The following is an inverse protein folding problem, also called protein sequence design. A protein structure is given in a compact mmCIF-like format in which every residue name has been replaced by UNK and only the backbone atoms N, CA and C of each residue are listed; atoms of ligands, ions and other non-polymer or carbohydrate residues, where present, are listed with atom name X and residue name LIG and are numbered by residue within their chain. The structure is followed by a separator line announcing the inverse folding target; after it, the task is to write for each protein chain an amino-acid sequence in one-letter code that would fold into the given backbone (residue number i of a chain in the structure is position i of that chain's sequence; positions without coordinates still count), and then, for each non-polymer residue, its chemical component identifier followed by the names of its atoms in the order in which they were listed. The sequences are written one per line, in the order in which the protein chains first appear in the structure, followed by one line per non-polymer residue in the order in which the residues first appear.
data_IF_020319013520
#
_entry.id   IF_020319013520
#
_cell.length_a   1.000
_cell.length_b   1.000
_cell.length_c   1.000
_cell.angle_alpha   90.00
_cell.angle_beta   90.00
_cell.angle_gamma   90.00
#
_symmetry.space_group_name_H-M   'P 1'
#
loop_
_entity.id
_entity.type
_entity.pdbx_description
1 polymer ?
#
# COMPACT_ATOMS: atom_id res chain seq x y z
N UNK A 1 -5.83 -2.01 21.86
CA UNK A 1 -7.50 -1.33 21.53
C UNK A 1 -6.64 0.24 21.29
N UNK A 2 -5.81 0.40 22.22
CA UNK A 2 -5.47 1.75 22.25
C UNK A 2 -4.86 2.31 21.09
N UNK A 3 -4.17 1.84 20.34
CA UNK A 3 -3.20 1.97 18.72
C UNK A 3 -4.99 2.36 18.26
N UNK A 4 -6.01 2.03 18.25
CA UNK A 4 -6.96 1.77 17.14
C UNK A 4 -7.63 3.30 17.73
N UNK A 5 -7.84 3.69 19.23
CA UNK A 5 -8.46 4.87 19.50
C UNK A 5 -7.72 5.48 19.20
N UNK A 6 -6.34 5.96 19.42
CA UNK A 6 -5.48 6.63 18.84
C UNK A 6 -5.37 7.14 17.31
N UNK A 7 -5.89 6.25 16.77
CA UNK A 7 -6.52 6.32 15.21
C UNK A 7 -7.54 7.36 15.64
N UNK A 8 -8.53 6.87 15.46
CA UNK A 8 -9.63 7.58 15.71
C UNK A 8 -9.67 8.87 16.48
N UNK A 9 -9.46 8.91 17.20
CA UNK A 9 -9.57 10.11 17.91
C UNK A 9 -9.80 11.75 17.13
N UNK A 10 -8.65 11.43 16.48
CA UNK A 10 -8.90 12.88 15.56
C UNK A 10 -9.92 13.25 14.49
N UNK A 11 -9.90 11.97 13.96
CA UNK A 11 -11.18 11.16 12.98
C UNK A 11 -12.76 11.69 13.72
N UNK A 12 -12.85 10.77 14.76
CA UNK A 12 -14.13 11.52 16.00
C UNK A 12 -14.56 13.07 16.27
N UNK A 13 -13.48 13.45 16.64
CA UNK A 13 -13.25 14.94 17.46
C UNK A 13 -14.20 16.12 16.54
N UNK A 14 -13.99 15.76 15.14
CA UNK A 14 -14.44 17.06 14.19
C UNK A 14 -15.76 17.04 13.94
N UNK A 15 -16.74 16.13 13.78
CA UNK A 15 -18.15 15.96 13.42
C UNK A 15 -18.77 15.24 13.36
N UNK A 16 -18.55 13.99 14.44
CA UNK A 16 -19.21 13.10 14.86
C UNK A 16 -19.65 13.36 15.87
N UNK A 17 -21.55 12.66 15.87
CA UNK A 17 -22.12 12.44 16.87
C UNK A 17 -21.93 11.33 17.87
N UNK A 18 -22.08 10.68 18.85
CA UNK A 18 -22.41 9.71 20.14
C UNK A 18 -22.62 8.15 19.31
N UNK A 19 -23.10 8.55 18.39
CA UNK A 19 -23.97 7.31 17.69
C UNK A 19 -23.22 6.88 16.49
N UNK A 20 -22.86 7.98 15.95
CA UNK A 20 -22.11 8.15 14.70
C UNK A 20 -20.37 7.19 14.71
N UNK A 21 -20.02 7.79 15.73
CA UNK A 21 -18.82 7.45 16.87
C UNK A 21 -18.94 5.81 16.92
N UNK A 22 -19.92 5.66 17.85
CA UNK A 22 -20.20 4.24 18.05
C UNK A 22 -19.97 2.89 17.47
N UNK A 23 -20.71 3.88 16.06
CA UNK A 23 -21.30 2.51 14.93
C UNK A 23 -19.33 2.62 14.18
N UNK A 24 -18.52 3.40 13.82
CA UNK A 24 -17.54 3.89 13.42
C UNK A 24 -16.79 2.57 14.37
N UNK A 25 -16.76 2.81 16.22
CA UNK A 25 -15.93 1.91 16.60
C UNK A 25 -16.04 0.16 16.44
N UNK A 26 -17.45 0.57 16.66
CA UNK A 26 -17.91 -1.20 16.65
C UNK A 26 -17.56 -1.69 14.95
N UNK A 27 -18.24 -1.09 13.65
CA UNK A 27 -17.61 -1.52 12.49
C UNK A 27 -15.86 -2.14 12.53
N UNK A 28 -15.07 -1.36 12.70
CA UNK A 28 -13.80 -1.66 12.86
C UNK A 28 -13.29 -2.62 14.12
N UNK A 29 -13.78 -2.46 15.19
CA UNK A 29 -13.72 -3.94 16.15
C UNK A 29 -14.56 -4.81 15.48
N UNK A 30 -15.31 -5.09 15.29
CA UNK A 30 -15.93 -6.01 14.02
C UNK A 30 -15.15 -6.84 12.80
N UNK A 31 -14.34 -5.91 12.29
CA UNK A 31 -13.57 -5.76 11.19
C UNK A 31 -12.25 -6.80 12.00
N UNK A 32 -11.98 -6.51 13.13
CA UNK A 32 -10.77 -6.96 13.45
C UNK A 32 -11.17 -8.56 14.33
N UNK A 33 -12.15 -8.60 14.67
CA UNK A 33 -12.68 -9.75 15.74
C UNK A 33 -13.11 -10.87 14.59
N UNK A 34 -13.80 -10.59 13.35
CA UNK A 34 -14.10 -11.44 12.24
C UNK A 34 -13.08 -11.51 11.07
N UNK A 35 -12.36 -11.10 11.45
CA UNK A 35 -11.16 -11.07 10.29
C UNK A 35 -11.65 -10.72 8.90
N UNK A 36 -12.60 -10.03 8.78
CA UNK A 36 -13.53 -10.16 7.43
C UNK A 36 -13.97 -8.53 7.15
N UNK A 37 -14.68 -8.48 5.71
CA UNK A 37 -15.40 -7.15 5.85
C UNK A 37 -17.10 -7.55 5.03
N UNK A 38 -17.42 -8.74 4.96
CA UNK A 38 -18.36 -9.19 4.92
C UNK A 38 -19.69 -8.71 5.85
N UNK A 39 -20.33 -8.03 5.60
CA UNK A 39 -21.54 -6.98 6.27
C UNK A 39 -21.92 -8.22 7.09
N UNK A 40 -22.64 -9.37 7.16
CA UNK A 40 -23.13 -10.01 7.37
C UNK A 40 -22.15 -10.73 8.56
N UNK A 41 -20.68 -11.01 8.17
CA UNK A 41 -20.18 -11.10 9.64
C UNK A 41 -19.60 -10.34 10.51
N UNK A 42 -19.46 -9.18 9.61
CA UNK A 42 -19.57 -7.94 10.77
C UNK A 42 -20.74 -7.67 11.85
N UNK A 43 -21.75 -7.63 11.12
CA UNK A 43 -23.00 -7.56 11.67
C UNK A 43 -23.43 -8.42 12.88
N UNK A 44 -22.76 -9.75 12.80
CA UNK A 44 -23.45 -10.54 14.26
C UNK A 44 -22.03 -10.72 15.10
N UNK A 45 -20.44 -9.69 14.57
CA UNK A 45 -19.89 -9.00 15.50
C UNK A 45 -20.65 -7.84 16.45
N UNK A 46 -21.18 -7.38 16.10
CA UNK A 46 -21.37 -6.08 17.05
C UNK A 46 -22.48 -6.26 18.55
N UNK A 47 -21.77 -5.66 19.19
CA UNK A 47 -22.29 -5.46 20.39
C UNK A 47 -23.56 -4.89 20.54
N UNK A 48 -24.86 -5.13 20.48
CA UNK A 48 -26.18 -4.83 20.10
C UNK A 48 -26.80 -5.79 20.86
N UNK A 49 -28.45 -5.71 20.94
CA UNK A 49 -29.38 -6.01 21.61
C UNK A 49 -30.66 -5.91 19.82
N UNK A 50 -29.94 -5.02 18.80
CA UNK A 50 -31.38 -5.10 17.67
C UNK A 50 -30.47 -6.20 16.48
N UNK A 51 -31.67 -6.67 15.88
CA UNK A 51 -30.93 -7.55 15.25
C UNK A 51 -30.34 -8.01 14.25
N UNK A 52 -29.39 -8.81 13.65
CA UNK A 52 -28.74 -8.74 12.69
C UNK A 52 -28.80 -8.07 11.23
N UNK A 53 -30.35 -8.22 11.30
CA UNK A 53 -30.93 -7.24 9.88
C UNK A 53 -30.59 -6.21 9.76
N UNK A 54 -31.03 -5.49 11.15
CA UNK A 54 -31.13 -3.98 11.60
C UNK A 54 -29.50 -3.01 11.42
N UNK A 55 -28.55 -4.25 12.47
CA UNK A 55 -26.99 -3.97 12.46
C UNK A 55 -26.69 -3.61 10.44
N UNK A 56 -27.15 -5.11 9.63
CA UNK A 56 -26.88 -5.00 8.50
C UNK A 56 -26.92 -3.59 7.90
N UNK A 57 -28.52 -2.77 8.08
CA UNK A 57 -28.73 -2.05 7.61
C UNK A 57 -28.26 -0.82 8.22
N UNK A 58 -27.55 -0.34 9.33
CA UNK A 58 -26.53 0.28 9.89
C UNK A 58 -25.33 0.40 9.42
N UNK A 59 -24.53 -0.77 9.41
CA UNK A 59 -23.60 -0.49 9.03
C UNK A 59 -23.60 -0.13 7.20
N UNK A 60 -24.60 -0.56 6.46
CA UNK A 60 -24.82 0.10 4.84
C UNK A 60 -24.92 1.42 4.77
N UNK A 61 -26.09 1.85 5.69
CA UNK A 61 -26.25 3.60 5.86
C UNK A 61 -24.96 4.11 6.34
N UNK A 62 -23.90 3.97 6.88
CA UNK A 62 -22.56 4.51 7.21
C UNK A 62 -21.75 4.26 6.20
N UNK A 63 -21.84 3.18 5.68
CA UNK A 63 -20.72 3.31 4.23
C UNK A 63 -21.41 4.03 3.57
N UNK A 64 -22.86 4.27 2.92
CA UNK A 64 -23.49 5.48 2.07
C UNK A 64 -22.85 6.47 1.99
N UNK A 65 -22.86 7.04 3.48
CA UNK A 65 -22.79 8.75 4.01
C UNK A 65 -20.91 8.76 3.50
N UNK A 66 -20.29 7.47 3.69
CA UNK A 66 -18.73 7.94 3.54
C UNK A 66 -18.42 8.68 4.64
N UNK A 67 -18.42 8.68 5.79
CA UNK A 67 -18.22 9.87 6.82
C UNK A 67 -16.87 10.06 7.18
N UNK A 68 -15.96 9.18 7.06
CA UNK A 68 -14.71 8.64 7.26
C UNK A 68 -13.51 9.78 5.80
N UNK A 69 -13.36 10.35 5.47
CA UNK A 69 -12.64 10.92 4.61
C UNK A 69 -11.45 10.42 4.28
N UNK A 70 -11.24 9.44 2.93
CA UNK A 70 -9.92 8.76 2.93
C UNK A 70 -8.54 9.56 3.62
N UNK A 71 -8.55 11.39 3.02
CA UNK A 71 -7.50 11.57 3.85
C UNK A 71 -7.41 12.49 4.80
N UNK A 72 -8.35 12.31 5.64
CA UNK A 72 -8.60 12.20 7.27
C UNK A 72 -7.69 11.10 8.19
N UNK A 73 -8.62 9.83 7.27
CA UNK A 73 -8.23 8.61 7.88
C UNK A 73 -6.32 8.33 7.65
N UNK A 74 -5.91 8.81 6.46
CA UNK A 74 -4.18 9.13 5.59
C UNK A 74 -3.93 9.85 6.98
N UNK A 75 -3.86 10.87 7.01
CA UNK A 75 -3.54 12.30 8.57
C UNK A 75 -3.29 11.27 9.34
N UNK A 76 -4.65 10.58 10.46
CA UNK A 76 -4.74 10.12 11.75
C UNK A 76 -3.47 8.64 11.19
N UNK A 77 -3.44 8.29 10.38
CA UNK A 77 -2.48 7.02 10.09
C UNK A 77 -0.84 7.47 10.62
N UNK A 78 -1.06 8.11 9.65
CA UNK A 78 0.66 8.82 9.72
C UNK A 78 1.22 9.82 10.89
N UNK A 79 0.27 10.05 11.96
CA UNK A 79 0.39 10.87 12.39
C UNK A 79 0.52 9.79 14.20
N UNK A 80 -0.20 8.25 13.90
CA UNK A 80 0.26 7.27 14.91
C UNK A 80 1.58 6.33 14.58
N UNK A 81 2.05 6.44 13.47
CA UNK A 81 3.19 6.40 13.29
C UNK A 81 4.49 6.31 14.45
N UNK A 82 5.12 5.39 14.92
CA UNK A 82 6.25 5.55 15.56
C UNK A 82 7.49 6.70 15.31
N UNK A 83 7.87 6.39 13.47
CA UNK A 83 8.51 7.19 13.16
C UNK A 83 8.19 8.21 12.60
N UNK A 84 8.77 9.46 12.55
CA UNK A 84 8.88 11.09 11.67
C UNK A 84 9.28 11.26 11.29
N UNK A 85 10.47 10.23 10.93
CA UNK A 85 11.28 10.48 9.78
C UNK A 85 11.36 10.56 8.24
N UNK A 86 12.08 10.31 7.16
CA UNK A 86 11.90 10.19 6.00
C UNK A 86 10.83 9.22 5.20
N UNK A 87 10.26 8.91 4.55
CA UNK A 87 9.38 7.48 4.10
C UNK A 87 9.75 7.26 2.60
N UNK A 88 10.09 5.84 2.81
CA UNK A 88 9.91 5.39 1.61
C UNK A 88 8.57 5.06 1.05
N UNK A 89 8.27 5.69 -0.55
CA UNK A 89 6.73 5.32 -0.48
C UNK A 89 7.10 4.06 -1.68
N UNK A 90 6.06 3.06 -2.15
CA UNK A 90 5.62 2.09 -2.30
C UNK A 90 4.31 2.42 -3.44
N UNK A 91 4.17 2.30 -5.10
CA UNK A 91 3.56 2.43 -5.70
C UNK A 91 2.89 1.37 -6.20
N UNK A 92 1.70 0.47 -6.18
CA UNK A 92 1.32 -0.90 -7.17
C UNK A 92 0.18 -0.47 -7.44
N UNK A 93 -0.69 -1.72 -7.93
CA UNK A 93 -1.51 -1.35 -8.44
C UNK A 93 -2.63 -2.70 -8.30
N UNK A 94 -3.60 -3.30 -8.10
CA UNK A 94 -4.06 -4.86 -7.91
C UNK A 94 -5.82 -4.73 -8.21
N UNK A 95 -6.03 -5.71 -8.87
CA UNK A 95 -7.31 -5.42 -9.57
C UNK A 95 -7.95 -6.68 -8.48
N UNK A 96 -9.51 -5.77 -8.17
CA UNK A 96 -10.43 -6.63 -7.18
C UNK A 96 -11.43 -7.31 -8.40
N UNK A 97 -11.99 -8.50 -7.88
CA UNK A 97 -13.32 -9.51 -8.55
C UNK A 97 -14.25 -9.28 -7.66
N UNK A 98 -15.45 -7.85 -7.83
CA UNK A 98 -16.28 -7.67 -6.52
C UNK A 98 -17.72 -8.57 -7.56
N UNK A 99 -18.15 -9.56 -7.56
CA UNK A 99 -19.04 -10.15 -8.41
C UNK A 99 -18.77 -10.28 -9.66
N UNK A 100 -19.85 -9.51 -10.40
CA UNK A 100 -19.09 -9.14 -11.86
C UNK A 100 -18.85 -7.99 -12.51
N UNK A 101 -18.21 -7.17 -11.04
CA UNK A 101 -17.66 -6.08 -11.58
C UNK A 101 -16.25 -6.03 -11.13
N UNK A 102 -15.88 -5.81 -11.86
CA UNK A 102 -13.70 -5.63 -12.09
C UNK A 102 -13.61 -4.37 -11.44
N UNK A 103 -12.81 -4.17 -11.14
CA UNK A 103 -12.54 -2.54 -10.00
C UNK A 103 -10.57 -3.28 -10.68
N UNK A 104 -10.02 -1.94 -11.00
CA UNK A 104 -8.13 -1.80 -10.59
C UNK A 104 -8.21 -0.60 -9.58
N UNK A 105 -7.63 -0.95 -8.53
CA UNK A 105 -6.95 -0.43 -7.70
C UNK A 105 -5.38 0.67 -7.64
N UNK A 106 -5.13 1.58 -8.00
CA UNK A 106 -4.00 1.99 -7.30
C UNK A 106 -3.69 2.30 -6.40
N UNK A 107 -2.76 2.07 -5.14
CA UNK A 107 -2.36 2.61 -4.80
C UNK A 107 -1.33 3.06 -4.30
N UNK A 108 -0.75 4.36 -3.32
CA UNK A 108 0.52 4.55 -2.46
C UNK A 108 0.66 4.14 -0.93
N UNK A 109 1.86 3.48 -0.89
CA UNK A 109 1.87 3.36 0.59
C UNK A 109 3.24 3.60 0.94
N UNK A 110 3.17 3.67 2.44
CA UNK A 110 4.30 4.28 3.45
C UNK A 110 5.04 2.67 3.48
N UNK A 111 6.30 2.59 3.51
CA UNK A 111 6.99 0.97 3.06
C UNK A 111 7.84 1.21 4.60
N UNK A 112 7.17 0.54 5.47
CA UNK A 112 7.63 0.36 7.06
C UNK A 112 8.09 -1.24 7.56
N UNK A 113 8.96 -1.54 7.74
CA UNK A 113 9.33 -3.20 8.35
C UNK A 113 8.74 -4.23 7.81
N UNK A 114 8.86 -4.14 6.63
CA UNK A 114 8.93 -5.35 5.41
C UNK A 114 7.67 -4.97 4.74
N UNK A 115 6.23 -4.43 5.26
CA UNK A 115 5.64 -3.93 4.91
C UNK A 115 5.00 -2.97 4.46
N UNK A 116 4.30 -2.44 3.57
CA UNK A 116 3.63 -1.47 3.03
C UNK A 116 1.97 -0.72 3.70
N UNK A 117 2.11 0.21 4.52
CA UNK A 117 1.07 0.94 4.89
C UNK A 117 0.18 1.86 4.09
N UNK A 118 -0.55 0.99 3.23
CA UNK A 118 -1.50 2.14 2.23
C UNK A 118 -2.27 3.66 3.14
N UNK A 119 -1.50 4.42 2.67
CA UNK A 119 -2.19 5.82 2.45
C UNK A 119 -3.17 6.54 1.59
N UNK A 120 -3.19 6.35 0.14
CA UNK A 120 -3.51 6.59 -0.49
C UNK A 120 -3.96 5.12 -1.86
N UNK A 121 -5.16 5.53 -2.25
CA UNK A 121 -5.72 4.73 -3.00
C UNK A 121 -6.67 5.30 -4.38
N UNK A 122 -7.15 5.00 -5.44
CA UNK A 122 -8.29 5.09 -6.38
C UNK A 122 -8.39 4.09 -7.03
N UNK A 123 -10.01 4.14 -7.09
CA UNK A 123 -11.07 3.55 -7.93
C UNK A 123 -10.94 3.29 -9.15
N UNK A 124 -10.36 2.55 -10.07
CA UNK A 124 -10.53 2.98 -11.65
C UNK A 124 -11.48 1.84 -12.12
N UNK A 125 -12.73 1.75 -11.95
CA UNK A 125 -13.39 1.00 -12.26
C UNK A 125 -13.29 0.62 -14.53
N UNK A 126 -13.49 -0.43 -14.54
CA UNK A 126 -13.51 -1.10 -16.09
C UNK A 126 -12.11 -0.93 -16.67
N UNK A 127 -10.62 -0.75 -15.84
CA UNK A 127 -9.37 -0.70 -15.98
C UNK A 127 -8.64 -1.64 -15.53
N UNK A 128 -7.71 -2.03 -16.72
CA UNK A 128 -6.71 -3.32 -16.35
C UNK A 128 -5.37 -2.63 -15.86
N UNK A 129 -5.23 -0.92 -16.32
CA UNK A 129 -4.34 -0.68 -16.12
C UNK A 129 -4.15 1.02 -15.81
N UNK A 130 -3.33 1.67 -15.29
CA UNK A 130 -2.82 2.95 -14.79
C UNK A 130 -2.61 3.76 -16.41
N UNK A 131 -3.39 5.02 -16.17
CA UNK A 131 -2.56 6.35 -16.91
C UNK A 131 -1.73 6.98 -15.69
N UNK A 132 -1.19 7.73 -16.72
CA UNK A 132 0.02 8.94 -16.11
C UNK A 132 -0.89 10.05 -15.40
N UNK A 133 -2.43 10.65 -15.78
CA UNK A 133 -2.91 10.62 -14.64
C UNK A 133 -3.18 10.88 -13.55
N UNK A 134 -3.30 9.62 -13.44
CA UNK A 134 -4.08 8.59 -12.28
C UNK A 134 -3.18 8.48 -11.21
N UNK A 135 -1.79 8.45 -12.11
CA UNK A 135 -0.59 8.25 -11.15
C UNK A 135 0.02 9.60 -10.70
N UNK A 136 -0.31 10.42 -11.22
CA UNK A 136 0.19 11.98 -10.48
C UNK A 136 -0.87 12.28 -9.54
N UNK A 137 -2.18 12.18 -10.23
CA UNK A 137 -2.75 12.34 -8.79
C UNK A 137 -3.15 11.40 -8.15
N UNK A 138 -2.84 10.54 -7.77
CA UNK A 138 -2.67 9.67 -6.42
C UNK A 138 -1.13 10.36 -5.62
N UNK A 139 -0.10 10.94 -6.12
CA UNK A 139 1.03 11.12 -6.11
C UNK A 139 1.35 12.37 -5.45
N UNK A 140 -0.08 13.47 -5.85
CA UNK A 140 0.26 14.80 -5.41
C UNK A 140 -0.91 14.98 -4.46
N UNK A 141 -1.74 13.90 -4.01
CA UNK A 141 -2.14 13.56 -3.03
C UNK A 141 -1.57 12.91 -1.73
N UNK A 142 -0.63 12.02 -2.08
CA UNK A 142 0.20 11.60 -1.03
C UNK A 142 1.54 12.89 -0.80
N UNK A 143 1.99 13.25 -1.37
CA UNK A 143 2.91 14.51 -1.39
C UNK A 143 1.99 15.32 0.07
N UNK A 144 0.93 15.51 -0.70
CA UNK A 144 -0.01 16.45 0.03
C UNK A 144 -0.15 15.82 1.69
N UNK A 145 -0.44 14.85 1.88
CA UNK A 145 -0.68 14.27 3.21
C UNK A 145 0.63 14.21 3.91
N UNK A 146 2.32 13.68 2.89
CA UNK A 146 3.17 13.34 4.20
C UNK A 146 3.88 15.10 4.35
N UNK A 147 4.05 15.65 3.09
CA UNK A 147 4.84 16.87 2.66
C UNK A 147 6.37 16.02 1.84
N UNK A 148 6.21 17.56 1.17
CA UNK A 148 7.38 17.07 0.58
C UNK A 148 8.77 16.45 0.85
N UNK A 149 8.98 17.50 1.56
CA UNK A 149 10.74 16.95 2.75
C UNK A 149 10.48 16.04 3.59
N UNK A 150 9.50 15.37 3.49
CA UNK A 150 9.59 13.96 4.11
C UNK A 150 9.42 12.64 3.63
N UNK A 151 9.57 12.94 1.67
CA UNK A 151 9.33 11.70 1.19
C UNK A 151 11.08 11.58 0.59
N UNK A 152 11.59 10.49 0.92
CA UNK A 152 12.89 9.72 0.54
C UNK A 152 12.88 9.68 -1.11
N UNK A 153 12.12 8.52 -1.83
CA UNK A 153 11.96 8.06 -2.60
C UNK A 153 10.89 7.42 -2.53
N UNK A 154 10.26 7.32 -3.89
CA UNK A 154 9.38 6.69 -4.62
C UNK A 154 10.16 5.27 -5.24
N UNK A 155 9.49 3.93 -5.09
CA UNK A 155 9.64 3.09 -5.55
C UNK A 155 8.24 2.22 -6.30
N UNK A 156 8.37 1.81 -7.74
CA UNK A 156 6.89 1.35 -8.39
C UNK A 156 7.79 0.12 -9.44
N UNK A 157 6.73 -0.28 -9.72
CA UNK A 157 6.90 -1.75 -10.97
C UNK A 157 6.87 -1.10 -12.18
N UNK A 158 7.06 -1.46 -13.03
CA UNK A 158 7.48 -1.60 -14.69
C UNK A 158 5.91 -0.88 -15.72
N UNK A 159 5.03 -0.75 -14.57
CA UNK A 159 3.74 -0.46 -15.38
C UNK A 159 4.08 0.98 -15.18
N UNK A 160 4.77 1.63 -14.25
CA UNK A 160 4.84 2.99 -13.83
C UNK A 160 6.03 3.71 -14.48
N UNK A 161 6.89 2.67 -15.17
CA UNK A 161 7.66 3.56 -15.50
C UNK A 161 7.96 3.65 -16.83
N UNK A 162 7.26 4.79 -17.04
CA UNK A 162 6.76 5.58 -18.28
C UNK A 162 7.81 7.12 -18.32
N UNK A 163 7.63 7.37 -18.98
CA UNK A 163 8.56 9.02 -19.47
C UNK A 163 8.15 9.98 -19.06
N UNK A 164 6.50 10.20 -19.07
CA UNK A 164 5.77 10.92 -18.54
C UNK A 164 5.82 11.78 -17.09
N UNK A 165 5.57 9.96 -16.76
CA UNK A 165 6.00 10.15 -14.96
C UNK A 165 7.18 10.21 -14.41
N UNK A 166 7.92 9.91 -14.77
CA UNK A 166 9.37 10.05 -14.45
C UNK A 166 9.77 11.44 -14.70
N UNK A 167 9.23 12.27 -16.05
CA UNK A 167 9.28 13.75 -16.00
C UNK A 167 8.79 14.46 -14.82
N UNK A 168 7.71 14.12 -14.60
CA UNK A 168 6.80 14.84 -13.32
C UNK A 168 8.02 14.46 -11.92
N UNK A 169 7.86 13.50 -11.86
CA UNK A 169 8.86 13.01 -10.49
C UNK A 169 10.07 14.08 -10.42
N UNK A 170 10.71 14.24 -11.84
CA UNK A 170 12.36 14.65 -11.63
C UNK A 170 11.78 16.26 -11.47
N UNK A 171 10.63 17.26 -12.30
CA UNK A 171 10.19 18.64 -11.86
C UNK A 171 9.49 18.76 -10.61
N UNK A 172 8.89 17.89 -9.68
CA UNK A 172 8.46 17.65 -8.15
C UNK A 172 9.81 17.59 -7.59
N UNK A 173 10.61 17.46 -8.28
CA UNK A 173 12.09 16.82 -7.07
C UNK A 173 12.51 15.64 -6.24
N UNK A 174 10.86 14.64 -6.71
CA UNK A 174 11.18 13.38 -5.83
C UNK A 174 11.64 12.43 -6.08
N UNK A 175 12.31 11.85 -5.44
CA UNK A 175 13.95 10.65 -5.81
C UNK A 175 12.92 9.37 -5.82
N UNK A 176 12.99 8.54 -6.98
CA UNK A 176 12.56 7.62 -7.66
C UNK A 176 13.51 5.97 -7.83
N UNK A 177 12.91 4.91 -7.66
CA UNK A 177 13.52 3.89 -8.36
C UNK A 177 12.32 2.80 -8.89
N UNK A 178 12.38 3.47 -10.33
CA UNK A 178 11.23 2.53 -11.20
C UNK A 178 11.61 1.88 -12.19
N UNK A 179 10.77 0.77 -12.24
CA UNK A 179 11.31 -0.84 -13.03
C UNK A 179 10.67 -0.03 -14.36
N UNK A 180 11.43 -0.25 -15.27
CA UNK A 180 11.71 -0.32 -16.93
C UNK A 180 10.91 -1.39 -17.58
N UNK A 181 10.62 -1.07 -18.34
CA UNK A 181 10.26 -2.65 -19.56
C UNK A 181 11.17 -2.37 -20.40
N UNK A 182 11.15 -3.67 -20.76
CA UNK A 182 12.34 -3.74 -21.73
C UNK A 182 12.54 -3.21 -23.43
N UNK A 183 11.00 -2.95 -24.00
CA UNK A 183 10.74 -2.68 -24.88
C UNK A 183 11.17 -1.18 -25.12
N UNK A 184 11.36 -0.37 -24.34
CA UNK A 184 11.40 1.06 -23.72
C UNK A 184 12.83 1.75 -24.77
N UNK A 185 12.32 2.61 -25.99
CA UNK A 185 13.38 3.22 -26.98
C UNK A 185 14.15 4.50 -26.19
N UNK A 186 15.57 4.32 -26.01
CA UNK A 186 16.92 5.21 -25.58
C UNK A 186 17.45 5.51 -26.60
N UNK A 187 17.97 6.51 -26.38
CA UNK A 187 19.11 7.21 -27.04
C UNK A 187 20.05 7.79 -25.87
N UNK A 188 21.24 7.48 -26.06
CA UNK A 188 22.55 8.38 -25.69
C UNK A 188 22.19 9.71 -26.59
N UNK A 189 22.98 10.29 -24.93
CA UNK A 189 23.36 11.94 -25.71
C UNK A 189 24.48 11.91 -26.95
N UNK A 190 24.00 13.23 -27.74
CA UNK A 190 24.44 13.29 -29.38
C UNK A 190 23.53 12.11 -30.64
N UNK A 191 22.92 11.19 -29.99
CA UNK A 191 22.51 10.60 -31.12
C UNK A 191 21.13 10.53 -31.35
N UNK A 192 21.42 10.64 -32.64
CA UNK A 192 19.72 10.52 -33.07
C UNK A 192 18.64 9.64 -32.82
N UNK A 193 19.14 8.56 -33.46
CA UNK A 193 18.41 7.15 -33.36
C UNK A 193 18.26 6.82 -31.92
N UNK A 194 17.06 6.38 -31.57
CA UNK A 194 16.97 5.25 -30.89
C UNK A 194 16.99 3.88 -30.88
N UNK A 195 17.46 3.23 -29.36
CA UNK A 195 17.36 1.44 -29.54
C UNK A 195 16.62 1.32 -28.75
N UNK A 196 16.17 0.36 -28.59
CA UNK A 196 15.34 -0.62 -27.58
C UNK A 196 16.11 -1.28 -26.29
N UNK A 197 15.75 -0.54 -25.03
CA UNK A 197 16.68 -1.57 -23.81
C UNK A 197 17.28 -2.65 -23.94
N UNK A 198 16.25 -3.70 -24.22
CA UNK A 198 16.52 -4.76 -24.43
C UNK A 198 17.57 -5.43 -25.44
N UNK A 199 17.97 -4.48 -26.41
CA UNK A 199 18.85 -4.64 -27.74
C UNK A 199 20.61 -4.11 -27.34
N UNK A 200 20.01 -2.94 -26.46
CA UNK A 200 21.33 -2.25 -25.50
C UNK A 200 22.31 -2.71 -25.06
N UNK A 201 21.03 -3.85 -23.93
CA UNK A 201 21.92 -4.45 -22.79
C UNK A 201 21.76 -6.08 -23.19
N UNK A 202 21.73 -6.50 -24.62
CA UNK A 202 21.70 -7.84 -25.07
C UNK A 202 23.26 -8.39 -24.56
N UNK A 203 24.13 -8.09 -24.58
CA UNK A 203 25.13 -8.53 -24.22
C UNK A 203 25.68 -8.60 -22.69
N UNK A 204 24.92 -8.08 -21.99
CA UNK A 204 25.08 -8.32 -20.27
C UNK A 204 24.46 -9.38 -20.15
N UNK A 205 25.59 -10.52 -19.14
CA UNK A 205 25.64 -11.57 -19.72
C UNK A 205 24.93 -11.90 -17.78
N UNK A 206 24.75 -13.38 -17.11
CA UNK A 206 23.94 -13.46 -16.17
C UNK A 206 24.80 -13.36 -15.09
N UNK A 207 24.30 -12.52 -13.77
CA UNK A 207 25.39 -11.73 -12.67
C UNK A 207 25.89 -10.27 -13.42
N UNK A 208 25.94 -10.40 -13.99
CA UNK A 208 26.95 -8.79 -14.40
C UNK A 208 25.26 -7.78 -14.28
N UNK A 209 26.01 -6.63 -14.46
CA UNK A 209 24.98 -5.82 -13.46
C UNK A 209 26.05 -4.52 -14.33
N UNK A 210 25.58 -3.37 -15.05
CA UNK A 210 25.57 -1.92 -15.81
C UNK A 210 25.01 -1.21 -14.83
N UNK A 211 25.93 0.49 -15.25
CA UNK A 211 24.86 1.87 -15.31
C UNK A 211 25.18 2.41 -16.92
N UNK A 212 23.89 3.01 -16.79
CA UNK A 212 23.78 3.82 -18.14
C UNK A 212 23.70 5.48 -17.43
N UNK A 213 24.46 5.82 -17.93
CA UNK A 213 24.41 7.51 -17.33
C UNK A 213 24.11 8.24 -18.93
N UNK A 214 23.11 9.10 -18.77
CA UNK A 214 22.72 9.86 -19.51
C UNK A 214 22.17 9.64 -20.74
N UNK A 215 21.46 9.00 -20.05
CA UNK A 215 20.00 8.00 -21.23
C UNK A 215 18.90 8.68 -21.22
N UNK A 216 18.46 9.27 -22.18
CA UNK A 216 17.27 9.54 -22.66
C UNK A 216 16.50 8.88 -23.38
N UNK A 217 14.88 8.98 -22.49
CA UNK A 217 13.81 7.89 -22.95
C UNK A 217 13.11 8.92 -23.90
N UNK A 218 13.45 8.38 -25.36
CA UNK A 218 12.57 8.86 -26.02
C UNK A 218 11.17 9.67 -26.02
N UNK A 219 10.54 9.06 -25.24
CA UNK A 219 9.01 9.90 -25.92
C UNK A 219 8.52 10.82 -25.83
N UNK A 220 9.23 11.41 -24.35
CA UNK A 220 8.88 12.70 -23.80
C UNK A 220 10.47 13.42 -23.38
N UNK A 221 11.59 12.73 -24.39
CA UNK A 221 12.54 13.29 -23.95
C UNK A 221 13.20 13.49 -22.81
N UNK A 222 12.83 12.83 -22.02
CA UNK A 222 13.44 12.60 -20.60
C UNK A 222 14.91 11.85 -20.35
N UNK A 223 15.79 12.74 -19.31
CA UNK A 223 16.88 12.17 -19.02
C UNK A 223 16.97 11.01 -18.09
N UNK A 224 17.43 10.25 -17.54
CA UNK A 224 17.43 9.26 -16.56
C UNK A 224 18.77 8.71 -16.66
N UNK A 225 18.89 8.14 -15.20
CA UNK A 225 20.43 7.13 -14.97
C UNK A 225 19.59 5.71 -14.82
N UNK A 226 20.48 5.07 -15.80
CA UNK A 226 19.81 3.05 -15.44
C UNK A 226 20.29 2.63 -15.24
N UNK A 227 20.26 1.52 -13.95
CA UNK A 227 20.52 -0.18 -13.61
C UNK A 227 20.17 -0.65 -14.49
N UNK A 228 21.00 -1.86 -14.69
CA UNK A 228 20.67 -3.16 -15.04
C UNK A 228 21.57 -3.85 -14.48
N UNK A 229 20.88 -5.15 -14.55
CA UNK A 229 21.23 -6.52 -14.21
C UNK A 229 20.34 -7.76 -14.56
N UNK A 230 21.12 -8.80 -15.05
CA UNK A 230 20.92 -9.81 -15.54
C UNK A 230 20.81 -10.64 -14.46
N UNK A 231 19.29 -11.13 -13.60
CA UNK A 231 19.74 -12.78 -12.66
C UNK A 231 18.56 -14.02 -13.17
N UNK A 232 19.11 -14.97 -12.72
CA UNK A 232 18.42 -15.80 -12.35
C UNK A 232 17.02 -15.43 -11.24
N UNK A 233 15.78 -15.50 -12.23
CA UNK A 233 14.50 -15.61 -11.70
C UNK A 233 14.22 -16.71 -10.99
N UNK A 234 12.88 -16.82 -9.67
CA UNK A 234 12.50 -17.32 -9.25
C UNK A 234 12.00 -18.95 -9.69
N UNK A 235 11.89 -18.71 -10.92
CA UNK A 235 11.59 -19.84 -11.60
C UNK A 235 12.83 -20.49 -12.65
N UNK A 236 13.99 -20.26 -12.15
CA UNK A 236 14.98 -21.01 -12.94
C UNK A 236 15.11 -19.78 -14.35
N UNK A 237 14.60 -18.86 -14.94
CA UNK A 237 14.37 -18.22 -15.79
C UNK A 237 15.44 -16.99 -16.26
N UNK A 238 15.86 -16.56 -16.72
CA UNK A 238 17.11 -15.64 -17.25
C UNK A 238 15.77 -14.19 -17.04
N UNK A 239 16.17 -13.26 -16.11
CA UNK A 239 15.51 -12.42 -15.72
C UNK A 239 16.34 -11.00 -15.93
N UNK A 240 15.97 -9.89 -16.71
CA UNK A 240 16.33 -8.25 -16.97
C UNK A 240 15.63 -7.74 -16.09
N UNK A 241 16.90 -7.31 -15.12
CA UNK A 241 16.23 -5.99 -14.38
C UNK A 241 16.77 -4.55 -14.84
N UNK A 242 15.34 -3.58 -15.30
CA UNK A 242 16.14 -1.99 -15.84
C UNK A 242 15.31 -1.34 -14.69
N UNK A 243 16.05 -0.61 -13.94
CA UNK A 243 15.36 0.59 -13.17
C UNK A 243 16.32 2.17 -13.42
N UNK A 244 15.27 2.54 -13.49
CA UNK A 244 15.52 4.23 -14.02
C UNK A 244 15.71 4.48 -11.78
N UNK A 245 17.17 5.37 -11.62
CA UNK A 245 16.62 5.83 -10.24
C UNK A 245 18.10 7.05 -10.64
N UNK A 246 17.56 8.21 -9.62
CA UNK A 246 18.89 9.01 -9.41
C UNK A 246 20.29 8.77 -8.39
N UNK A 247 19.26 7.89 -7.65
CA UNK A 247 20.34 7.33 -6.79
C UNK A 247 21.37 6.36 -6.83
N UNK A 248 22.52 6.03 -6.20
CA UNK A 248 23.63 5.48 -6.31
C UNK A 248 23.27 3.96 -6.82
N UNK A 249 24.52 3.21 -7.27
CA UNK A 249 23.51 2.19 -7.93
C UNK A 249 23.34 0.89 -7.08
N UNK A 250 24.46 0.86 -5.52
CA UNK A 250 24.32 -0.46 -4.63
C UNK A 250 23.36 -0.34 -3.63
N UNK A 251 22.53 1.30 -3.72
CA UNK A 251 21.81 1.09 -2.92
C UNK A 251 20.25 1.00 -3.57
N UNK A 252 20.28 1.62 -4.95
CA UNK A 252 19.27 1.39 -5.57
C UNK A 252 18.83 -0.09 -6.29
N UNK A 253 19.51 -1.33 -5.53
CA UNK A 253 19.14 -2.63 -5.92
C UNK A 253 18.01 -3.08 -4.33
N UNK A 254 18.96 -2.35 -3.57
CA UNK A 254 18.07 -2.80 -2.56
C UNK A 254 17.08 -2.31 -2.27
N UNK A 255 17.37 -1.08 -2.65
CA UNK A 255 15.93 -0.35 -2.02
C UNK A 255 14.38 -0.51 -3.04
N UNK A 256 15.12 -1.15 -4.25
CA UNK A 256 14.18 -1.59 -4.87
C UNK A 256 13.28 -2.90 -4.80
N UNK A 257 13.66 -3.77 -4.00
CA UNK A 257 13.08 -4.79 -3.40
C UNK A 257 12.14 -4.51 -2.63
N UNK A 258 12.33 -3.02 -1.94
CA UNK A 258 11.43 -3.07 -0.78
C UNK A 258 9.71 -2.92 -1.48
N UNK A 259 9.84 -2.63 -2.97
CA UNK A 259 8.60 -2.37 -3.45
C UNK A 259 7.96 -3.48 -3.41
N UNK A 260 8.49 -4.80 -2.63
CA UNK A 260 7.21 -6.14 -3.46
C UNK A 260 6.50 -5.69 -1.45
N UNK A 261 6.57 -4.73 -0.61
CA UNK A 261 6.13 -4.60 0.77
C UNK A 261 4.87 -4.17 0.31
N UNK A 262 3.85 -3.79 -0.63
CA UNK A 262 2.52 -3.61 -0.87
C UNK A 262 1.92 -4.54 -1.40
N UNK A 263 2.34 -5.46 -2.07
CA UNK A 263 2.24 -6.69 -2.99
C UNK A 263 1.78 -7.49 -1.35
N UNK A 264 2.39 -7.44 -0.51
CA UNK A 264 2.45 -7.92 0.55
C UNK A 264 1.27 -7.62 1.78
N UNK A 265 0.76 -6.32 1.62
CA UNK A 265 0.04 -5.40 2.10
C UNK A 265 -1.22 -6.16 1.08
N UNK A 266 -1.42 -6.07 -0.06
CA UNK A 266 -2.82 -6.23 -1.01
C UNK A 266 -2.92 -7.74 -0.21
N UNK A 267 -1.98 -8.26 -0.15
CA UNK A 267 -2.36 -9.93 0.30
C UNK A 267 -3.17 -10.20 1.18
N UNK A 268 -2.90 -9.38 2.54
CA UNK A 268 -3.70 -9.17 3.87
C UNK A 268 -4.63 -9.03 3.73
N UNK A 269 -5.32 -7.83 2.96
CA UNK A 269 -6.53 -6.62 2.45
C UNK A 269 -7.20 -8.00 1.74
N UNK A 270 -6.71 -8.87 0.70
CA UNK A 270 -7.30 -9.84 0.25
C UNK A 270 -7.39 -11.08 0.99
N UNK A 271 -7.24 -12.74 0.16
CA UNK A 271 -7.57 -13.62 0.75
C UNK A 271 -6.75 -14.32 1.64
N UNK A 272 -5.95 -13.97 2.12
CA UNK A 272 -5.09 -13.80 3.03
C UNK A 272 -5.15 -13.29 4.10
N UNK A 273 -6.47 -12.43 4.47
CA UNK A 273 -6.84 -11.63 5.48
C UNK A 273 -7.73 -11.20 5.46
N UNK A 274 -8.29 -9.99 6.03
CA UNK A 274 -9.61 -9.30 5.70
C UNK A 274 -10.42 -9.59 4.34
N UNK A 275 -10.34 -10.49 3.86
CA UNK A 275 -11.03 -11.28 2.09
C UNK A 275 -12.06 -9.79 1.52
N UNK A 276 -11.22 -8.89 1.12
CA UNK A 276 -12.27 -7.36 0.31
C UNK A 276 -13.02 -8.01 -0.32
N UNK A 277 -12.71 -8.97 -1.59
CA UNK A 277 -13.34 -9.58 -2.58
C UNK A 277 -14.86 -10.08 -2.13
N UNK A 278 -15.43 -10.27 -0.52
CA UNK A 278 -16.76 -11.20 -0.05
C UNK A 278 -17.76 -10.25 0.28
N UNK A 279 -17.22 -8.70 0.16
CA UNK A 279 -18.21 -8.10 0.16
C UNK A 279 -19.60 -7.28 -0.01
N UNK A 280 -19.71 -8.00 -1.68
CA UNK A 280 -21.22 -7.75 -2.30
C UNK A 280 -21.56 -6.70 -2.23
N UNK A 281 -21.01 -5.33 -1.90
CA UNK A 281 -20.56 -3.91 -1.99
C UNK A 281 -21.00 -3.16 -3.25
N UNK A 282 -21.42 -2.18 -3.64
CA UNK A 282 -21.56 -1.10 -4.76
C UNK A 282 -20.71 -0.55 -4.58
N UNK A 283 -20.06 0.35 -5.71
CA UNK A 283 -18.76 0.97 -5.82
C UNK A 283 -18.39 1.97 -4.49
N UNK A 284 -19.83 2.73 -4.24
CA UNK A 284 -19.13 4.01 -3.01
C UNK A 284 -19.16 3.26 -2.18
N UNK A 285 -19.53 2.23 -1.39
CA UNK A 285 -19.89 1.21 -0.10
C UNK A 285 -18.33 0.75 -0.25
N UNK A 286 -17.86 0.41 -1.09
CA UNK A 286 -16.57 -0.10 -1.13
C UNK A 286 -15.78 0.54 -1.37
N UNK A 287 -15.44 1.93 -1.44
CA UNK A 287 -14.46 3.02 -1.58
C UNK A 287 -14.68 3.26 -0.01
N UNK A 288 -15.63 3.03 0.39
CA UNK A 288 -16.09 3.64 2.34
C UNK A 288 -15.45 2.54 2.63
N UNK A 289 -15.76 1.01 2.60
CA UNK A 289 -15.43 -0.12 3.36
C UNK A 289 -13.71 0.02 3.09
N UNK A 290 -13.08 0.03 2.24
CA UNK A 290 -11.74 0.02 2.23
C UNK A 290 -10.58 1.56 2.66
N UNK A 291 -11.92 2.29 3.20
CA UNK A 291 -11.05 3.42 3.76
C UNK A 291 -10.72 3.13 5.39
N UNK A 292 -11.84 2.17 5.99
CA UNK A 292 -11.95 1.91 7.23
C UNK A 292 -10.99 0.74 7.54
N UNK A 293 -11.07 -0.39 6.20
CA UNK A 293 -9.95 -1.77 6.19
C UNK A 293 -8.87 -1.05 6.30
N UNK A 294 -8.46 0.36 5.53
CA UNK A 294 -7.07 0.81 6.10
C UNK A 294 -6.78 1.61 7.38
N UNK A 295 -7.75 1.98 8.01
CA UNK A 295 -7.81 2.18 9.55
C UNK A 295 -7.09 0.89 10.28
N UNK A 296 -8.07 -0.42 10.05
CA UNK A 296 -7.78 -1.34 11.33
C UNK A 296 -6.61 -1.99 10.87
N UNK A 297 -6.24 -2.25 9.23
CA UNK A 297 -4.59 -3.04 8.81
C UNK A 297 -3.51 -2.20 9.49
N UNK A 298 -3.71 -0.22 9.82
CA UNK A 298 -2.65 0.01 10.12
C UNK A 298 -2.82 -0.10 11.78
N UNK A 299 -3.89 -0.04 12.42
CA UNK A 299 -4.06 0.16 14.12
C UNK A 299 -3.54 -1.71 14.23
N UNK A 300 -4.00 -2.36 13.55
CA UNK A 300 -3.03 -3.79 13.86
C UNK A 300 -1.55 -3.95 13.63
N UNK A 301 -0.87 -2.80 12.53
CA UNK A 301 0.54 -2.88 11.81
C UNK A 301 1.19 -2.33 13.16
N UNK A 302 0.78 -0.85 13.77
CA UNK A 302 1.08 -0.11 14.67
C UNK A 302 1.52 -0.65 16.20
N UNK A 303 0.32 -0.97 15.98
CA UNK A 303 0.13 -1.95 17.31
C UNK A 303 1.32 -2.81 17.41
N UNK A 304 1.62 -3.99 16.30
CA UNK A 304 2.90 -5.05 16.32
C UNK A 304 3.89 -4.25 16.71
N UNK A 305 4.40 -3.07 15.93
CA UNK A 305 5.14 -2.06 16.46
C UNK A 305 5.81 -1.50 17.38
N UNK A 306 4.69 -1.46 18.32
CA UNK A 306 4.53 -0.73 19.49
C UNK A 306 5.33 -1.53 20.80
N UNK A 307 4.29 -2.87 20.58
CA UNK A 307 4.72 -4.18 21.26
C UNK A 307 5.96 -5.07 21.06
N UNK A 308 6.62 -5.14 20.05
CA UNK A 308 7.82 -5.98 19.40
C UNK A 308 9.36 -5.35 19.79
N UNK A 309 8.85 -4.15 20.30
CA UNK A 309 9.85 -3.35 21.24
C UNK A 309 10.28 -4.10 22.86
N UNK A 310 8.53 -4.61 23.25
CA UNK A 310 8.74 -5.02 24.66
C UNK A 310 8.90 -6.65 24.42
N UNK A 311 8.19 -7.18 23.85
CA UNK A 311 7.88 -8.50 23.29
C UNK A 311 8.53 -8.93 21.96
N UNK A 312 9.33 -9.53 21.83
CA UNK A 312 9.86 -9.69 20.75
C UNK A 312 8.93 -10.96 19.73
N UNK A 313 8.91 -10.79 18.26
CA UNK A 313 8.41 -11.99 17.97
C UNK A 313 8.84 -13.13 17.54
N UNK A 314 8.79 -14.23 18.37
CA UNK A 314 9.58 -15.43 18.75
C UNK A 314 9.79 -15.80 16.97
N UNK A 315 11.18 -16.67 17.13
CA UNK A 315 12.56 -16.68 15.80
C UNK A 315 12.14 -18.54 15.40
N UNK A 316 11.40 -18.24 14.12
CA UNK A 316 11.89 -19.97 14.03
C UNK A 316 12.97 -20.71 13.45
N UNK A 317 13.01 -21.49 14.72
CA UNK A 317 14.62 -22.59 14.72
C UNK A 317 14.84 -23.45 13.50
N UNK A 318 14.30 -23.63 12.80
CA UNK A 318 14.62 -24.00 11.61
C UNK A 318 15.13 -23.11 10.19
N UNK A 319 14.12 -21.90 10.65
CA UNK A 319 14.60 -20.96 9.03
C UNK A 319 15.53 -19.72 9.43
N UNK A 320 15.31 -19.71 10.94
CA UNK A 320 16.09 -18.18 11.38
C UNK A 320 15.47 -16.89 10.68
N UNK A 321 13.90 -17.20 11.12
CA UNK A 321 12.91 -16.04 10.64
C UNK A 321 12.03 -16.18 11.43
N UNK A 322 11.41 -14.73 11.49
CA UNK A 322 10.15 -14.54 12.62
C UNK A 322 9.00 -15.12 12.04
N UNK A 323 8.62 -15.91 13.22
CA UNK A 323 7.60 -16.81 13.45
C UNK A 323 5.96 -16.23 12.84
N UNK A 324 5.84 -15.06 12.73
CA UNK A 324 4.91 -14.44 12.02
C UNK A 324 5.55 -12.80 11.47
N UNK A 325 4.49 -12.40 10.63
CA UNK A 325 4.65 -10.95 10.29
C UNK A 325 4.42 -10.02 11.73
N UNK A 326 5.23 -8.48 11.67
CA UNK A 326 4.37 -7.86 12.37
C UNK A 326 2.93 -7.00 12.52
N UNK A 327 2.22 -7.04 11.33
CA UNK A 327 1.04 -7.24 10.99
C UNK A 327 0.09 -8.45 11.99
N UNK A 328 0.65 -9.63 11.40
CA UNK A 328 -0.29 -10.60 12.06
C UNK A 328 0.19 -10.30 13.75
N UNK A 329 1.03 -10.41 13.82
CA UNK A 329 1.51 -10.31 15.53
C UNK A 329 0.60 -9.02 16.20
N UNK A 330 0.72 -7.81 15.73
CA UNK A 330 -0.26 -6.90 16.28
C UNK A 330 -1.35 -6.91 16.21
N UNK A 331 -2.18 -7.50 15.42
CA UNK A 331 -3.50 -8.24 14.78
C UNK A 331 -4.09 -8.98 16.47
N UNK A 332 -3.29 -10.08 16.31
CA UNK A 332 -2.79 -11.29 17.41
C UNK A 332 -3.41 -10.34 19.33
N UNK A 333 -2.56 -9.48 18.73
CA UNK A 333 -2.41 -8.46 20.36
C UNK A 333 -3.70 -7.65 20.25
N UNK A 334 -3.95 -7.28 19.63
CA UNK A 334 -5.56 -6.78 19.33
C UNK A 334 -6.53 -7.43 19.76
N UNK A 335 -6.73 -8.50 19.21
CA UNK A 335 -7.58 -9.18 19.78
C UNK A 335 -7.62 -9.67 20.84
N UNK A 336 -6.52 -10.47 21.45
CA UNK A 336 -6.53 -10.65 22.87
C UNK A 336 -6.81 -9.57 23.78
N UNK A 337 -5.96 -8.10 23.32
CA UNK A 337 -6.82 -6.84 24.53
C UNK A 337 -8.45 -6.84 23.97
N UNK A 338 -8.81 -7.14 22.86
CA UNK A 338 -10.46 -6.76 22.62
C UNK A 338 -10.82 -8.33 23.98
N UNK A 339 -10.78 -9.32 23.71
CA UNK A 339 -11.36 -9.62 24.45
C UNK A 339 -11.14 -10.06 26.13
N UNK A 340 -10.22 -9.89 26.21
CA UNK A 340 -9.74 -8.99 27.90
C UNK A 340 -10.21 -8.07 28.57
N UNK A 341 -10.58 -6.75 28.07
CA UNK A 341 -11.79 -6.15 28.07
C UNK A 341 -12.89 -6.69 27.86
N UNK A 342 -13.51 -7.32 27.06
CA UNK A 342 -14.99 -8.04 27.29
C UNK A 342 -15.14 -8.66 28.86
N UNK A 343 -14.13 -9.44 29.30
CA UNK A 343 -14.09 -10.56 30.25
C UNK A 343 -14.44 -9.65 31.42
N UNK A 344 -13.70 -8.29 31.74
CA UNK A 344 -13.35 -7.32 32.64
C UNK A 344 -14.57 -6.35 32.59
N UNK A 345 -15.80 -6.17 31.61
CA UNK A 345 -16.83 -5.82 31.59
C UNK A 345 -18.23 -6.20 31.62
N UNK A 346 -18.32 -7.90 32.28
CA UNK A 346 -18.67 -8.52 31.47
C UNK A 346 -18.88 -9.38 33.85
#
# INVERSE_FOLDING_TARGET
MDTLLTILRPICQRWMNLSLKKCLISILQAMIVSWSVNILKLASEFASSACVASVVRRIERFLLRGLVKQHEAARSIIDALPEKGRFILTMDGTSWQLGKFKYYVLAVGICFNGISLPICFTFLPGHDITGFVEEIGIMERAVSLIGHGRIECLLADREFGNSNFIKWLQINHIRYCLRLRENLFMRKEGRKKGRKLREVLSSLKLGESIVLRDVWLMRKNTRVRIYATRRTGRNGEDSLIILASPLECDYTEVLYRKRWTLETAFRALKSAGFNMEETHLGEKRFENMLTLLMIAFAAAFIDGLLKIESLPIPMMKSRNVQRMSIFRYGYVNLLHDFWANVKNEA
#
